data_IF_499304297341
#
_entry.id   IF_499304297341
#
_cell.length_a   1.000
_cell.length_b   1.000
_cell.length_c   1.000
_cell.angle_alpha   90.00
_cell.angle_beta   90.00
_cell.angle_gamma   90.00
#
_symmetry.space_group_name_H-M   'P 1'
#
loop_
_entity.id
_entity.type
_entity.pdbx_description
1 polymer ?
#
# COMPACT_ATOMS: atom_id res chain seq x y z
N UNK A 1 23.74 27.67 -57.62
CA UNK A 1 23.99 28.69 -56.82
C UNK A 1 22.89 27.94 -55.28
N UNK A 2 24.03 27.75 -54.55
CA UNK A 2 23.48 27.24 -52.99
C UNK A 2 23.26 27.90 -52.43
N UNK A 3 22.44 28.82 -51.74
CA UNK A 3 22.34 30.09 -50.50
C UNK A 3 21.51 29.17 -49.75
N UNK A 4 21.80 28.78 -48.44
CA UNK A 4 20.71 29.23 -47.48
C UNK A 4 20.67 27.92 -46.33
N UNK A 5 22.20 26.84 -46.27
CA UNK A 5 22.50 25.56 -45.68
C UNK A 5 22.85 26.17 -44.45
N UNK A 6 23.08 27.25 -44.19
CA UNK A 6 23.63 27.31 -42.21
C UNK A 6 22.46 28.57 -41.67
N UNK A 7 22.13 28.37 -40.85
CA UNK A 7 21.18 29.11 -39.95
C UNK A 7 22.56 29.17 -39.02
N UNK A 8 22.77 30.38 -38.85
CA UNK A 8 23.27 31.22 -37.60
C UNK A 8 22.70 30.82 -36.45
N UNK A 9 22.89 29.67 -35.54
CA UNK A 9 22.45 29.60 -34.16
C UNK A 9 23.22 30.61 -33.10
N UNK A 10 22.20 31.88 -32.70
CA UNK A 10 22.58 32.10 -31.59
C UNK A 10 22.41 32.02 -30.25
N UNK A 11 23.94 31.96 -29.33
CA UNK A 11 23.91 31.44 -28.15
C UNK A 11 23.58 32.44 -27.64
N UNK A 12 22.80 32.41 -26.46
CA UNK A 12 22.36 33.71 -25.49
C UNK A 12 23.10 33.44 -24.27
N UNK A 13 23.72 33.88 -23.65
CA UNK A 13 24.86 33.62 -22.43
C UNK A 13 23.54 34.35 -21.45
N UNK A 14 22.94 33.31 -20.85
CA UNK A 14 22.55 33.90 -19.05
C UNK A 14 23.33 33.77 -18.07
N UNK A 15 23.65 34.60 -17.65
CA UNK A 15 24.34 34.54 -16.18
C UNK A 15 23.70 33.69 -15.17
N UNK A 16 24.86 32.92 -14.43
CA UNK A 16 23.96 32.01 -13.26
C UNK A 16 23.11 32.68 -12.11
N UNK A 17 22.92 34.13 -12.65
CA UNK A 17 22.11 35.05 -11.22
C UNK A 17 20.86 34.86 -12.10
N UNK A 18 20.55 34.55 -13.10
CA UNK A 18 19.40 35.30 -13.58
C UNK A 18 18.87 33.62 -13.95
N UNK A 19 19.90 32.92 -14.38
CA UNK A 19 18.94 30.94 -14.39
C UNK A 19 18.75 31.15 -12.64
N UNK A 20 19.37 31.59 -11.55
CA UNK A 20 19.04 31.29 -10.02
C UNK A 20 17.63 32.29 -10.06
N UNK A 21 17.33 32.84 -10.67
CA UNK A 21 16.21 34.15 -10.34
C UNK A 21 15.59 33.67 -11.12
N UNK A 22 15.43 32.73 -12.28
CA UNK A 22 14.17 31.94 -12.99
C UNK A 22 14.40 30.64 -12.06
N UNK A 23 14.96 29.77 -11.82
CA UNK A 23 14.41 28.45 -10.73
C UNK A 23 13.85 29.26 -9.58
N UNK A 24 13.92 30.22 -9.03
CA UNK A 24 13.07 31.06 -7.72
C UNK A 24 11.87 31.29 -7.93
N UNK A 25 11.75 31.64 -8.98
CA UNK A 25 10.47 31.85 -9.75
C UNK A 25 9.65 30.89 -10.38
N UNK A 26 10.17 30.24 -11.07
CA UNK A 26 9.53 28.61 -11.17
C UNK A 26 9.03 27.88 -9.78
N UNK A 27 10.04 27.90 -8.97
CA UNK A 27 9.85 27.62 -7.29
C UNK A 27 8.65 27.66 -6.78
N UNK A 28 8.47 29.42 -6.74
CA UNK A 28 7.30 29.71 -5.90
C UNK A 28 6.08 30.04 -6.89
N UNK A 29 5.93 29.41 -8.33
CA UNK A 29 5.04 29.39 -8.74
C UNK A 29 4.04 27.73 -9.12
N UNK A 30 4.73 26.98 -8.63
CA UNK A 30 4.52 25.63 -8.31
C UNK A 30 2.92 25.57 -7.32
N UNK A 31 2.21 25.10 -8.20
CA UNK A 31 1.11 24.52 -6.81
C UNK A 31 1.24 24.21 -5.79
N UNK A 32 0.97 23.93 -4.86
CA UNK A 32 1.51 23.03 -3.57
C UNK A 32 0.65 21.95 -3.47
N UNK A 33 1.07 21.04 -4.40
CA UNK A 33 -0.19 19.67 -4.63
C UNK A 33 0.70 18.91 -3.06
N UNK A 34 -0.50 18.33 -2.15
CA UNK A 34 -0.16 17.79 -0.98
C UNK A 34 0.08 16.38 -1.19
N UNK A 35 1.09 15.96 -1.12
CA UNK A 35 1.82 14.38 -1.09
C UNK A 35 0.68 13.74 -0.72
N UNK A 36 0.54 12.76 -2.14
CA UNK A 36 -0.14 11.33 -1.87
C UNK A 36 -1.81 11.93 -2.61
N UNK A 37 -2.18 12.97 -2.98
CA UNK A 37 -3.13 13.57 -3.73
C UNK A 37 -2.99 12.39 -5.52
N UNK A 38 -1.82 12.32 -5.72
CA UNK A 38 -1.72 11.48 -7.23
C UNK A 38 -1.28 10.14 -7.02
N UNK A 39 -0.94 9.39 -7.76
CA UNK A 39 -0.73 7.76 -7.65
C UNK A 39 -0.26 7.67 -9.38
N UNK A 40 1.20 7.07 -9.61
CA UNK A 40 1.59 6.84 -10.96
C UNK A 40 1.55 4.97 -10.87
N UNK A 41 0.49 4.72 -12.07
CA UNK A 41 0.38 3.79 -12.40
C UNK A 41 1.68 2.69 -13.01
N UNK A 42 2.28 1.91 -12.44
CA UNK A 42 4.00 1.18 -12.72
C UNK A 42 3.52 0.24 -13.79
N UNK A 43 2.58 0.10 -14.20
CA UNK A 43 2.44 -0.96 -15.40
C UNK A 43 2.33 0.25 -16.48
N UNK A 44 0.83 1.53 -16.56
CA UNK A 44 1.13 2.31 -18.35
C UNK A 44 1.52 3.78 -18.03
N UNK A 45 2.48 3.83 -16.38
CA UNK A 45 2.86 5.09 -16.70
C UNK A 45 1.93 6.20 -16.01
N UNK A 46 0.38 6.28 -16.41
CA UNK A 46 -0.81 7.27 -16.00
C UNK A 46 -0.40 7.12 -14.54
N UNK A 47 -0.62 8.86 -14.40
CA UNK A 47 -1.15 9.53 -13.12
C UNK A 47 -2.80 9.25 -12.82
N UNK A 48 -2.69 8.98 -11.84
CA UNK A 48 -3.98 9.01 -11.22
C UNK A 48 -4.36 9.52 -10.15
N UNK A 49 -6.08 10.37 -9.53
CA UNK A 49 -6.24 10.74 -8.39
C UNK A 49 -6.36 9.96 -7.50
N UNK A 50 -6.02 9.66 -6.30
CA UNK A 50 -5.87 8.73 -5.92
C UNK A 50 -7.42 8.28 -4.94
N UNK A 51 -7.92 9.36 -4.76
CA UNK A 51 -9.68 9.08 -4.91
C UNK A 51 -10.47 8.23 -5.90
N UNK A 52 -9.73 8.69 -7.16
CA UNK A 52 -10.70 7.84 -8.20
C UNK A 52 -10.23 6.52 -7.97
N UNK A 53 -8.63 6.21 -8.26
CA UNK A 53 -8.19 5.02 -7.62
C UNK A 53 -8.87 4.31 -6.81
N UNK A 54 -9.16 4.89 -5.61
CA UNK A 54 -10.03 4.15 -4.46
C UNK A 54 -11.65 3.73 -4.65
N UNK A 55 -12.03 4.71 -5.12
CA UNK A 55 -13.25 4.65 -5.70
C UNK A 55 -13.59 3.62 -7.04
N UNK A 56 -12.38 3.33 -7.48
CA UNK A 56 -12.10 2.30 -8.79
C UNK A 56 -11.46 0.76 -8.19
N UNK A 57 -12.06 0.62 -6.79
CA UNK A 57 -10.89 -0.37 -5.81
C UNK A 57 -9.86 -0.63 -6.57
N UNK A 58 -9.57 0.41 -6.39
CA UNK A 58 -7.77 0.58 -6.78
C UNK A 58 -7.27 -0.52 -8.01
N UNK A 59 -7.98 -0.30 -8.88
CA UNK A 59 -7.72 -1.00 -10.09
C UNK A 59 -7.21 0.45 -11.05
N UNK A 60 -6.49 0.16 -12.22
CA UNK A 60 -5.94 1.69 -13.27
C UNK A 60 -7.36 1.77 -13.60
N UNK A 61 -7.59 2.61 -14.14
CA UNK A 61 -9.22 2.59 -14.96
C UNK A 61 -8.49 2.67 -16.67
N UNK A 62 -7.11 3.23 -16.64
CA UNK A 62 -6.41 2.55 -17.97
C UNK A 62 -6.18 1.48 -18.54
N UNK A 63 -5.61 0.58 -17.92
CA UNK A 63 -5.18 -0.56 -18.08
C UNK A 63 -5.36 -1.65 -17.11
N UNK A 64 -6.09 -1.39 -16.35
CA UNK A 64 -7.06 -2.67 -15.56
C UNK A 64 -5.50 -3.25 -14.35
N UNK A 65 -4.74 -2.80 -14.28
CA UNK A 65 -3.84 -3.45 -13.09
C UNK A 65 -4.41 -2.58 -11.76
N UNK A 66 -3.80 -4.09 -10.97
CA UNK A 66 -4.63 -4.09 -9.81
C UNK A 66 -3.52 -3.04 -8.84
N UNK A 67 -3.56 -2.22 -8.44
CA UNK A 67 -2.11 -1.73 -7.22
C UNK A 67 -2.12 -2.82 -5.78
N UNK A 68 -1.40 -2.67 -5.29
CA UNK A 68 -1.91 -3.53 -3.89
C UNK A 68 -2.18 -2.77 -2.74
N UNK A 69 -3.12 -3.34 -1.79
CA UNK A 69 -4.11 -2.63 -0.82
C UNK A 69 -3.61 -3.35 0.26
N UNK A 70 -3.92 -2.55 1.21
CA UNK A 70 -3.81 -3.27 2.83
C UNK A 70 -4.75 -3.97 3.28
N UNK A 71 -4.28 -5.30 4.63
CA UNK A 71 -5.20 -5.69 4.97
C UNK A 71 -6.52 -4.92 4.90
N UNK A 72 -6.45 -3.97 5.92
CA UNK A 72 -7.73 -3.18 6.28
C UNK A 72 -8.75 -2.56 4.98
N UNK A 73 -7.85 -1.86 4.08
CA UNK A 73 -8.77 -1.80 2.86
C UNK A 73 -9.38 -3.22 2.19
N UNK A 74 -8.84 -4.34 2.30
CA UNK A 74 -8.92 -5.34 1.94
C UNK A 74 -10.53 -6.10 2.78
N UNK A 75 -10.39 -5.80 4.43
CA UNK A 75 -11.72 -5.52 4.81
C UNK A 75 -12.36 -5.16 4.54
N UNK A 76 -12.26 -3.75 4.36
CA UNK A 76 -13.40 -2.96 4.21
C UNK A 76 -14.24 -2.87 3.12
N UNK A 77 -13.71 -3.33 1.71
CA UNK A 77 -14.05 -4.03 0.87
C UNK A 77 -15.09 -4.74 0.67
N UNK A 78 -15.41 -5.86 1.63
CA UNK A 78 -15.84 -7.02 1.20
C UNK A 78 -16.86 -7.28 2.85
N UNK A 79 -16.13 -6.52 3.85
CA UNK A 79 -17.18 -6.92 5.07
C UNK A 79 -17.84 -5.66 5.76
N UNK A 80 -18.86 -6.31 5.80
CA UNK A 80 -20.23 -5.36 5.93
C UNK A 80 -19.96 -4.34 7.05
N UNK A 81 -20.66 -3.48 7.09
CA UNK A 81 -20.13 -1.79 7.95
C UNK A 81 -20.21 -2.48 9.21
N UNK A 82 -19.40 -2.10 10.42
CA UNK A 82 -19.77 -2.64 11.67
C UNK A 82 -19.61 -3.79 12.04
N UNK A 83 -19.64 -5.06 11.32
CA UNK A 83 -19.53 -6.43 11.77
C UNK A 83 -18.26 -6.90 12.04
N UNK A 84 -17.24 -6.14 11.44
CA UNK A 84 -15.51 -6.74 11.94
C UNK A 84 -15.47 -6.76 13.29
N UNK A 85 -15.31 -7.80 13.58
CA UNK A 85 -14.37 -8.49 15.15
C UNK A 85 -12.74 -9.00 15.00
N UNK A 86 -11.71 -7.84 15.56
CA UNK A 86 -10.45 -8.97 15.10
C UNK A 86 -10.55 -9.53 16.33
N UNK A 87 -9.62 -11.04 15.94
CA UNK A 87 -9.40 -11.57 16.81
C UNK A 87 -8.01 -12.54 16.92
N UNK A 88 -6.94 -13.17 17.58
CA UNK A 88 -5.97 -13.11 18.21
C UNK A 88 -4.83 -11.42 17.92
N UNK A 89 -5.86 -10.76 17.96
CA UNK A 89 -4.39 -9.50 17.83
C UNK A 89 -3.51 -9.17 19.02
N UNK A 90 -3.66 -10.14 20.04
CA UNK A 90 -2.39 -9.96 21.37
C UNK A 90 -1.23 -10.52 20.61
N UNK A 91 -1.91 -11.44 19.70
CA UNK A 91 0.14 -12.42 19.55
C UNK A 91 0.73 -11.77 18.43
N UNK A 92 2.10 -11.85 18.89
CA UNK A 92 3.53 -11.39 18.18
C UNK A 92 3.99 -12.32 18.19
N UNK A 93 5.71 -11.93 17.02
CA UNK A 93 6.67 -12.54 16.85
C UNK A 93 7.70 -12.51 18.18
N UNK A 94 7.95 -13.74 18.45
CA UNK A 94 9.39 -13.63 19.37
C UNK A 94 10.69 -13.59 18.61
N UNK A 95 11.71 -13.61 18.83
CA UNK A 95 13.08 -14.09 18.48
C UNK A 95 13.32 -15.15 19.50
N UNK A 96 13.30 -16.52 19.34
CA UNK A 96 13.45 -17.58 20.31
C UNK A 96 15.01 -17.92 19.58
N UNK A 97 15.67 -18.01 18.43
CA UNK A 97 16.69 -17.80 18.01
C UNK A 97 17.68 -16.83 18.24
N UNK A 98 17.58 -15.91 18.81
CA UNK A 98 18.16 -14.72 19.10
C UNK A 98 19.00 -14.16 17.58
N UNK A 99 18.48 -13.90 16.28
CA UNK A 99 18.61 -13.82 15.62
C UNK A 99 18.85 -11.86 14.87
N UNK A 100 20.06 -11.80 15.58
CA UNK A 100 21.05 -10.72 15.25
C UNK A 100 20.25 -9.60 14.48
N UNK A 101 19.23 -8.45 15.20
CA UNK A 101 18.79 -7.34 14.08
C UNK A 101 17.58 -7.48 13.88
N UNK A 102 16.95 -8.62 14.23
CA UNK A 102 15.50 -9.34 13.90
C UNK A 102 14.50 -8.43 14.66
N UNK A 103 14.70 -8.66 15.79
CA UNK A 103 13.99 -7.83 16.82
C UNK A 103 13.88 -5.93 16.31
N UNK A 104 14.44 -5.49 15.82
CA UNK A 104 14.89 -4.06 15.45
C UNK A 104 14.03 -3.75 13.88
N UNK A 105 14.12 -4.89 13.05
CA UNK A 105 13.29 -5.14 12.07
C UNK A 105 11.89 -5.18 12.34
N UNK A 106 11.68 -5.82 12.73
CA UNK A 106 9.85 -6.21 13.52
C UNK A 106 9.50 -5.12 13.99
N UNK A 107 10.43 -4.45 14.95
CA UNK A 107 10.18 -2.97 15.44
C UNK A 107 9.81 -2.13 14.52
N UNK A 108 10.30 -1.53 13.72
CA UNK A 108 10.38 -0.85 12.42
C UNK A 108 9.13 -1.20 11.74
N UNK A 109 9.06 -2.31 11.22
CA UNK A 109 7.71 -2.65 10.48
C UNK A 109 6.03 -2.67 11.28
N UNK A 110 6.37 -2.68 12.50
CA UNK A 110 5.16 -2.46 13.66
C UNK A 110 5.01 -1.08 13.79
N UNK A 111 6.17 -0.31 13.91
CA UNK A 111 5.62 1.23 13.24
C UNK A 111 5.45 1.39 12.35
N UNK A 112 6.31 1.78 11.33
CA UNK A 112 5.93 1.86 9.68
C UNK A 112 4.39 1.12 8.87
N UNK A 113 3.91 0.01 9.84
CA UNK A 113 2.77 -0.31 9.20
C UNK A 113 1.66 -0.39 9.96
N UNK A 114 1.45 -0.25 11.14
CA UNK A 114 0.55 -0.69 12.43
C UNK A 114 -0.11 -1.82 12.76
N UNK A 115 0.91 -2.90 12.18
CA UNK A 115 0.42 -4.29 12.26
C UNK A 115 1.31 -4.72 13.13
N UNK A 116 0.67 -6.17 13.99
CA UNK A 116 1.40 -6.47 15.09
C UNK A 116 2.16 -8.20 13.94
N UNK A 117 1.75 -8.11 13.09
CA UNK A 117 2.17 -9.45 11.89
C UNK A 117 1.85 -9.43 10.50
N UNK A 118 2.09 -9.80 9.81
CA UNK A 118 1.59 -10.06 7.97
C UNK A 118 0.34 -10.52 7.70
N UNK A 119 -0.50 -10.96 9.41
CA UNK A 119 -2.14 -11.27 8.70
C UNK A 119 -2.50 -10.59 9.99
N UNK A 120 -3.97 -10.42 9.30
CA UNK A 120 -4.92 -9.59 10.00
C UNK A 120 -6.14 -11.11 10.36
N UNK A 121 -6.66 -11.25 11.23
CA UNK A 121 -8.24 -12.67 11.70
C UNK A 121 -8.82 -12.05 12.20
N UNK A 122 -9.98 -12.70 11.87
CA UNK A 122 -11.57 -12.01 12.40
C UNK A 122 -12.66 -12.36 12.23
N UNK A 123 -13.66 -12.27 12.91
CA UNK A 123 -14.94 -12.21 12.33
C UNK A 123 -16.01 -11.19 11.43
N UNK A 124 -16.70 -11.27 10.82
CA UNK A 124 -17.31 -10.18 10.16
C UNK A 124 -18.11 -11.16 9.45
N UNK A 125 -19.38 -10.27 8.79
CA UNK A 125 -20.56 -10.45 7.53
C UNK A 125 -20.11 -10.28 6.73
N UNK A 126 -20.22 -10.80 5.44
CA UNK A 126 -20.22 -10.73 3.90
C UNK A 126 -22.07 -11.09 3.51
N UNK A 127 -22.32 -9.32 3.29
CA UNK A 127 -24.29 -9.53 2.81
C UNK A 127 -24.79 -10.64 3.93
N UNK A 128 -24.78 -10.18 5.34
CA UNK A 128 -25.27 -10.51 6.08
C UNK A 128 -24.77 -11.89 7.10
N UNK A 129 -24.08 -12.90 5.92
CA UNK A 129 -23.73 -13.90 6.93
C UNK A 129 -22.33 -14.02 7.11
N UNK A 130 -22.28 -14.65 8.38
CA UNK A 130 -20.99 -14.67 9.50
C UNK A 130 -20.12 -15.20 8.69
N UNK A 131 -18.49 -14.51 8.45
CA UNK A 131 -17.02 -15.16 8.00
C UNK A 131 -16.20 -15.25 9.01
N UNK A 132 -15.32 -16.42 8.71
CA UNK A 132 -13.89 -16.06 9.41
C UNK A 132 -13.62 -15.75 8.47
N UNK A 133 -12.46 -14.42 8.77
CA UNK A 133 -11.32 -14.09 7.34
C UNK A 133 -10.21 -13.61 7.92
N UNK A 134 -9.17 -14.31 7.72
CA UNK A 134 -7.57 -13.76 7.52
C UNK A 134 -7.28 -13.05 6.20
N UNK A 135 -6.79 -11.83 6.69
CA UNK A 135 -5.88 -11.25 5.49
C UNK A 135 -4.41 -11.10 5.78
N UNK A 136 -3.55 -11.32 4.46
CA UNK A 136 -2.26 -10.98 4.53
C UNK A 136 -2.08 -9.84 3.93
N UNK A 137 -0.71 -9.13 5.12
CA UNK A 137 -0.53 -7.40 4.24
C UNK A 137 1.17 -7.58 3.72
N UNK A 138 1.05 -7.56 2.58
CA UNK A 138 2.71 -7.28 1.98
C UNK A 138 3.44 -6.42 2.98
N UNK A 139 3.00 -5.62 3.02
CA UNK A 139 3.78 -4.60 3.72
C UNK A 139 4.73 -4.80 5.00
N UNK A 140 3.94 -6.03 6.06
CA UNK A 140 5.02 -6.58 6.81
C UNK A 140 5.20 -7.67 6.33
N UNK A 141 6.80 -7.76 6.26
CA UNK A 141 7.69 -8.57 5.72
C UNK A 141 6.85 -9.23 4.48
N UNK A 142 6.77 -8.85 3.96
CA UNK A 142 6.15 -9.41 2.29
C UNK A 142 4.90 -10.14 2.39
N UNK A 143 3.98 -10.28 3.55
CA UNK A 143 3.30 -11.39 3.48
C UNK A 143 3.84 -12.52 4.08
N UNK A 144 5.04 -12.61 4.25
CA UNK A 144 5.58 -13.78 5.30
C UNK A 144 5.23 -14.64 5.77
N UNK A 145 4.89 -16.14 5.78
CA UNK A 145 4.07 -17.11 6.77
C UNK A 145 5.36 -17.65 7.37
N UNK A 146 5.33 -16.77 9.13
CA UNK A 146 6.32 -17.04 9.94
C UNK A 146 5.43 -18.15 10.99
N UNK A 147 6.42 -18.26 12.38
CA UNK A 147 5.28 -19.11 12.96
C UNK A 147 4.19 -18.55 13.75
N UNK A 148 3.88 -17.26 13.90
CA UNK A 148 3.26 -16.37 14.29
C UNK A 148 1.88 -16.43 13.44
N UNK A 149 2.22 -15.78 12.20
CA UNK A 149 1.02 -15.84 10.96
C UNK A 149 0.58 -17.02 10.87
N UNK A 150 1.09 -18.68 10.62
CA UNK A 150 0.55 -20.03 11.12
C UNK A 150 -0.59 -19.98 12.18
N UNK A 151 0.35 -20.00 13.48
CA UNK A 151 -0.72 -19.48 14.71
C UNK A 151 -1.77 -18.76 14.75
N UNK A 152 -1.94 -17.69 14.50
CA UNK A 152 -2.88 -17.10 13.96
C UNK A 152 -4.05 -17.25 12.94
N UNK A 153 -3.25 -17.82 11.91
CA UNK A 153 -4.26 -18.45 10.58
C UNK A 153 -5.16 -19.78 11.16
N UNK A 154 -4.18 -21.23 12.16
CA UNK A 154 -4.73 -22.17 12.74
C UNK A 154 -6.15 -21.76 13.81
N UNK A 155 -5.33 -20.53 14.59
CA UNK A 155 -6.74 -20.24 15.75
C UNK A 155 -8.04 -20.02 15.01
N UNK A 156 -8.05 -18.65 13.58
CA UNK A 156 -8.85 -18.54 12.94
C UNK A 156 -9.55 -20.01 12.11
N UNK A 157 -9.00 -20.98 11.72
CA UNK A 157 -9.89 -22.29 11.73
C UNK A 157 -10.07 -23.06 12.34
N UNK A 158 -9.64 -23.00 13.55
CA UNK A 158 -10.23 -24.11 14.48
C UNK A 158 -11.67 -22.44 15.18
N UNK A 159 -11.49 -21.45 15.78
CA UNK A 159 -12.70 -20.46 15.34
C UNK A 159 -13.83 -20.97 14.19
N UNK A 160 -13.10 -21.02 12.74
CA UNK A 160 -14.21 -21.57 11.98
C UNK A 160 -15.28 -22.83 12.25
N UNK A 161 -14.06 -24.06 12.43
CA UNK A 161 -14.95 -24.93 12.95
C UNK A 161 -15.52 -25.20 14.15
N UNK A 162 -15.15 -24.33 14.83
CA UNK A 162 -16.15 -24.69 16.60
C UNK A 162 -17.27 -23.89 16.51
N UNK A 163 -17.31 -22.65 15.42
CA UNK A 163 -18.51 -21.74 15.43
C UNK A 163 -19.65 -22.48 14.48
N UNK A 164 -18.83 -23.19 13.22
CA UNK A 164 -19.34 -23.78 12.08
C UNK A 164 -19.43 -22.57 11.14
N UNK A 165 -18.54 -21.77 10.55
CA UNK A 165 -18.63 -20.82 9.78
C UNK A 165 -17.17 -20.82 8.62
N UNK A 166 -17.92 -20.32 7.24
CA UNK A 166 -17.11 -20.32 6.48
C UNK A 166 -15.39 -19.91 6.94
N UNK A 167 -14.39 -20.38 6.19
CA UNK A 167 -12.99 -19.31 6.33
C UNK A 167 -12.83 -18.69 4.56
N UNK A 168 -12.37 -17.86 5.06
CA UNK A 168 -11.87 -17.11 3.73
C UNK A 168 -10.32 -16.91 3.89
N UNK A 169 -9.50 -16.99 2.97
CA UNK A 169 -7.80 -16.24 3.73
C UNK A 169 -7.72 -15.93 2.50
N UNK A 170 -6.98 -14.33 2.08
CA UNK A 170 -6.47 -13.62 1.21
C UNK A 170 -5.08 -13.38 1.22
#
# INVERSE_FOLDING_TARGET
MFKGLFKKTQYITVSSEEINKIKKQDEAQKPNIPNGMWEKCTKCGQIIYTKDLKENNNVCPSCKYHFRITAQERIKSIIDERSWEEINCDISTLNPLDFKGYEGKIYDLKNATGLKEAVVTGIGNIKGEKVVLCVMDSRFQMGSMGSVVGEKITRAIETAIEKRLPLIIF
#
